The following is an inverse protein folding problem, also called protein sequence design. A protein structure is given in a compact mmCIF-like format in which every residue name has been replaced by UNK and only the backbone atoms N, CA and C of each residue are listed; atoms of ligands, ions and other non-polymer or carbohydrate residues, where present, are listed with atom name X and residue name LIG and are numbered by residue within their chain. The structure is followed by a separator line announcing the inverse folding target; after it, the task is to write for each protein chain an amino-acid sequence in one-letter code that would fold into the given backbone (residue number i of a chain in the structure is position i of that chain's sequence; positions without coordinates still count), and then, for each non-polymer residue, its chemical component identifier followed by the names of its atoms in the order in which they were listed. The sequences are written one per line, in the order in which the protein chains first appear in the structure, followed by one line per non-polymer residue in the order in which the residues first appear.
data_IF_098566356972
#
_entry.id   IF_098566356972
#
_cell.length_a   1.000
_cell.length_b   1.000
_cell.length_c   1.000
_cell.angle_alpha   90.00
_cell.angle_beta   90.00
_cell.angle_gamma   90.00
#
_symmetry.space_group_name_H-M   'P 1'
#
loop_
_entity.id
_entity.type
_entity.pdbx_description
1 polymer ?
#
# COMPACT_ATOMS: atom_id res chain seq x y z
N UNK A 1 -34.12 15.86 19.37
CA UNK A 1 -33.14 16.48 18.88
C UNK A 1 -31.63 16.15 19.12
N UNK A 2 -31.19 16.23 20.31
CA UNK A 2 -29.97 15.59 20.40
C UNK A 2 -29.64 14.43 20.31
N UNK A 3 -30.55 13.55 20.76
CA UNK A 3 -29.99 11.84 20.65
C UNK A 3 -30.06 11.61 19.26
N UNK A 4 -30.62 12.20 18.07
CA UNK A 4 -30.52 11.63 16.66
C UNK A 4 -29.61 12.65 16.24
N UNK A 5 -28.85 13.86 16.59
CA UNK A 5 -27.25 14.30 16.05
C UNK A 5 -26.56 13.19 16.84
N UNK A 6 -26.72 12.31 18.17
CA UNK A 6 -25.82 11.72 18.38
C UNK A 6 -25.40 10.41 17.35
N UNK A 7 -26.61 9.80 17.02
CA UNK A 7 -26.56 8.67 16.11
C UNK A 7 -26.22 8.62 14.82
N UNK A 8 -26.41 10.00 14.17
CA UNK A 8 -25.69 10.26 12.88
C UNK A 8 -24.41 10.60 13.07
N UNK A 9 -23.70 11.42 13.91
CA UNK A 9 -22.53 11.34 14.11
C UNK A 9 -21.71 10.02 14.35
N UNK A 10 -22.34 8.70 14.76
CA UNK A 10 -21.68 7.54 15.27
C UNK A 10 -21.75 6.84 13.73
N UNK A 11 -22.79 7.14 12.68
CA UNK A 11 -22.46 6.53 11.80
C UNK A 11 -21.35 7.14 10.42
N UNK A 12 -21.40 8.25 10.92
CA UNK A 12 -20.08 8.87 9.99
C UNK A 12 -18.75 8.67 10.78
N UNK A 13 -18.24 7.65 11.34
CA UNK A 13 -17.06 7.58 11.66
C UNK A 13 -16.66 6.03 11.34
N UNK A 14 -17.74 5.41 10.72
CA UNK A 14 -16.94 4.09 10.12
C UNK A 14 -16.48 3.73 9.30
N UNK A 15 -16.30 4.81 8.42
CA UNK A 15 -15.85 4.58 6.68
C UNK A 15 -14.47 3.98 7.00
N UNK A 16 -13.78 4.18 7.65
CA UNK A 16 -12.34 3.68 8.28
C UNK A 16 -11.97 2.45 7.82
N UNK A 17 -13.50 1.65 8.49
CA UNK A 17 -13.32 0.23 8.49
C UNK A 17 -13.48 -0.72 6.85
N UNK A 18 -14.32 0.57 6.01
CA UNK A 18 -14.16 -0.02 4.49
C UNK A 18 -13.29 0.26 3.83
N UNK A 19 -12.32 1.42 4.01
CA UNK A 19 -11.14 1.52 3.03
C UNK A 19 -9.97 0.58 3.69
N UNK A 20 -9.82 -0.07 4.44
CA UNK A 20 -8.82 -1.30 4.61
C UNK A 20 -8.77 -2.09 3.68
N UNK A 21 -9.69 -2.84 3.96
CA UNK A 21 -9.80 -4.09 2.85
C UNK A 21 -9.58 -3.81 1.29
N UNK A 22 -9.87 -2.18 0.93
CA UNK A 22 -9.71 -1.54 -0.54
C UNK A 22 -8.53 -1.43 -0.46
N UNK A 23 -7.31 -0.81 0.41
CA UNK A 23 -5.82 -0.84 0.15
C UNK A 23 -5.18 -1.69 0.25
N UNK A 24 -5.52 -3.09 1.19
CA UNK A 24 -4.62 -4.06 1.17
C UNK A 24 -5.16 -4.86 -0.14
N UNK A 25 -6.13 -4.70 -0.67
CA UNK A 25 -6.18 -5.58 -2.48
C UNK A 25 -5.42 -4.40 -3.55
N UNK A 26 -5.59 -3.30 -3.13
CA UNK A 26 -4.96 -2.30 -4.43
C UNK A 26 -3.28 -2.32 -4.67
N UNK A 27 -3.15 -2.59 -3.09
CA UNK A 27 -1.64 -3.30 -2.78
C UNK A 27 -1.06 -4.21 -3.53
N UNK A 28 -1.85 -5.73 -3.45
CA UNK A 28 -1.57 -7.06 -3.83
C UNK A 28 -1.46 -6.71 -5.44
N UNK A 29 -2.68 -6.11 -6.12
CA UNK A 29 -2.47 -5.80 -7.63
C UNK A 29 -1.89 -4.83 -8.09
N UNK A 30 -0.74 -3.89 -7.43
CA UNK A 30 0.16 -3.03 -7.98
C UNK A 30 1.19 -3.65 -7.67
N UNK A 31 1.56 -4.64 -6.47
CA UNK A 31 2.31 -5.25 -6.54
C UNK A 31 2.90 -6.55 -7.73
N UNK A 32 1.79 -7.26 -8.06
CA UNK A 32 1.61 -8.28 -9.36
C UNK A 32 1.70 -7.23 -10.48
N UNK A 33 1.25 -6.23 -10.48
CA UNK A 33 1.42 -5.34 -11.63
C UNK A 33 3.29 -4.90 -11.68
N UNK A 34 3.67 -4.47 -11.13
CA UNK A 34 4.84 -3.95 -10.78
C UNK A 34 5.85 -5.54 -11.44
N UNK A 35 5.80 -6.41 -10.49
CA UNK A 35 6.45 -7.74 -10.98
C UNK A 35 6.08 -8.21 -11.92
N UNK A 36 5.16 -8.33 -12.58
CA UNK A 36 4.89 -8.74 -13.70
C UNK A 36 4.54 -8.05 -15.29
N UNK A 37 5.59 -6.56 -15.02
CA UNK A 37 5.60 -5.15 -16.33
C UNK A 37 6.93 -5.98 -16.91
N UNK A 38 6.00 -5.69 -18.54
CA UNK A 38 7.19 -6.00 -19.62
C UNK A 38 7.70 -5.04 -19.53
N UNK A 39 7.75 -3.74 -19.44
CA UNK A 39 8.55 -2.73 -19.51
C UNK A 39 9.35 -2.23 -18.27
N UNK A 40 10.68 -2.54 -18.12
CA UNK A 40 11.35 -2.23 -17.13
C UNK A 40 11.52 -0.90 -17.10
N UNK A 41 11.64 0.00 -17.67
CA UNK A 41 12.04 1.65 -17.36
C UNK A 41 10.73 2.31 -16.90
N UNK A 42 9.36 2.04 -17.28
CA UNK A 42 8.39 2.22 -16.52
C UNK A 42 8.25 2.14 -15.41
N UNK A 43 9.10 0.52 -14.90
CA UNK A 43 8.88 -0.18 -13.81
C UNK A 43 9.87 1.05 -12.93
N UNK A 44 11.12 1.11 -12.95
CA UNK A 44 11.63 1.93 -12.62
C UNK A 44 11.49 3.19 -12.38
N UNK A 45 10.80 3.96 -13.57
CA UNK A 45 10.43 5.49 -12.78
C UNK A 45 9.33 5.74 -11.78
N UNK A 46 8.74 4.35 -11.96
CA UNK A 46 7.48 4.29 -11.35
C UNK A 46 7.38 3.75 -9.87
N UNK A 47 8.01 2.51 -9.36
CA UNK A 47 8.30 2.08 -8.45
C UNK A 47 8.37 2.60 -6.83
N UNK A 48 9.45 3.79 -7.23
CA UNK A 48 9.62 4.44 -6.08
C UNK A 48 8.70 5.65 -5.12
N UNK A 49 7.55 5.90 -6.41
CA UNK A 49 6.05 5.92 -5.77
C UNK A 49 5.41 5.17 -4.85
N UNK A 50 5.44 3.74 -5.09
CA UNK A 50 4.87 2.66 -4.63
C UNK A 50 5.53 2.46 -3.53
N UNK A 51 6.60 2.23 -3.00
CA UNK A 51 7.41 2.02 -2.10
C UNK A 51 6.95 2.84 -1.11
N UNK A 52 7.23 4.71 -1.08
CA UNK A 52 6.56 5.43 -0.52
C UNK A 52 5.11 5.51 -0.17
N UNK A 53 4.41 5.06 -1.12
CA UNK A 53 2.82 4.80 -0.43
C UNK A 53 2.75 3.62 -0.05
N UNK A 54 3.52 2.36 0.21
CA UNK A 54 3.26 1.11 1.12
C UNK A 54 3.90 1.06 2.65
N UNK A 55 5.07 2.15 2.64
CA UNK A 55 5.67 2.54 3.67
C UNK A 55 4.72 3.80 4.63
N UNK A 56 3.97 4.72 4.13
CA UNK A 56 3.04 5.71 4.45
C UNK A 56 1.79 4.49 4.73
N UNK A 57 0.96 3.88 4.34
CA UNK A 57 -0.10 2.32 4.53
C UNK A 57 0.50 1.73 6.46
N UNK A 58 1.89 1.38 5.83
CA UNK A 58 2.35 0.56 7.67
C UNK A 58 2.52 1.64 8.28
N UNK A 59 2.78 2.95 8.10
CA UNK A 59 3.33 3.52 9.19
C UNK A 59 1.87 3.82 9.94
N UNK A 60 0.31 3.77 9.20
CA UNK A 60 -0.39 3.70 9.75
C UNK A 60 -0.95 2.23 10.47
N UNK A 61 -0.60 1.48 10.07
CA UNK A 61 -1.14 -0.01 10.90
C UNK A 61 0.36 -0.71 10.28
N UNK A 62 1.52 -0.71 11.42
CA UNK A 62 2.52 -1.30 11.10
C UNK A 62 2.48 -2.69 11.24
N UNK A 63 1.35 -3.39 11.96
CA UNK A 63 1.37 -5.26 12.18
C UNK A 63 0.06 -5.57 11.03
N UNK A 64 0.48 -5.25 9.59
CA UNK A 64 -0.47 -5.45 8.85
C UNK A 64 0.17 -6.64 8.60
N UNK A 65 0.06 -7.64 8.25
CA UNK A 65 0.73 -8.99 7.30
C UNK A 65 0.96 -8.84 6.31
N UNK A 66 -0.33 -8.44 5.44
CA UNK A 66 -1.00 -8.14 4.11
C UNK A 66 0.48 -7.01 3.60
N UNK A 67 0.52 -5.85 4.24
CA UNK A 67 1.24 -4.97 3.80
C UNK A 67 2.29 -5.45 3.65
N UNK A 68 2.65 -6.06 4.84
CA UNK A 68 4.35 -6.14 5.18
C UNK A 68 5.12 -6.98 4.04
N UNK A 69 3.79 -8.35 3.64
CA UNK A 69 4.32 -9.29 2.58
C UNK A 69 4.38 -8.30 0.92
N UNK A 70 3.66 -7.63 0.77
CA UNK A 70 3.68 -7.21 -0.25
C UNK A 70 4.53 -5.76 -0.38
N UNK A 71 5.41 -5.43 0.86
CA UNK A 71 6.39 -4.23 0.74
C UNK A 71 7.34 -5.28 0.69
N UNK A 72 7.73 -6.46 1.34
CA UNK A 72 9.02 -7.50 1.12
C UNK A 72 9.26 -7.94 0.04
N UNK A 73 7.59 -8.33 -0.85
CA UNK A 73 7.95 -8.42 -2.15
C UNK A 73 8.73 -7.66 -3.33
N UNK A 74 8.24 -6.20 -3.24
CA UNK A 74 8.14 -5.14 -3.86
C UNK A 74 9.48 -4.43 -3.89
N UNK A 75 10.23 -4.18 -2.22
CA UNK A 75 11.52 -4.50 -1.68
C UNK A 75 12.08 -4.68 -2.54
N UNK A 76 12.44 -6.13 -2.54
CA UNK A 76 13.17 -7.26 -3.06
C UNK A 76 13.54 -6.98 -4.99
N UNK A 77 12.60 -7.24 -5.21
CA UNK A 77 12.43 -7.11 -6.50
C UNK A 77 13.24 -5.58 -6.98
N UNK A 78 12.70 -4.56 -6.46
CA UNK A 78 13.03 -2.90 -6.43
C UNK A 78 14.61 -3.35 -6.87
N UNK A 79 14.92 -3.77 -5.44
CA UNK A 79 16.97 -3.89 -4.79
C UNK A 79 17.31 -4.48 -6.34
N UNK A 80 16.75 -5.90 -6.43
CA UNK A 80 17.76 -7.00 -7.01
C UNK A 80 17.75 -6.53 -8.46
N UNK A 81 16.56 -5.67 -8.90
CA UNK A 81 16.53 -5.26 -10.48
C UNK A 81 17.36 -4.11 -10.64
N UNK A 82 17.08 -2.85 -9.67
CA UNK A 82 17.44 -1.51 -9.71
C UNK A 82 18.72 -1.03 -8.93
N UNK A 83 19.07 -1.21 -7.72
CA UNK A 83 19.88 -0.85 -6.80
C UNK A 83 21.60 -1.60 -7.38
N UNK A 84 22.26 -1.14 -7.79
CA UNK A 84 23.69 -1.34 -7.55
C UNK A 84 24.45 -1.23 -6.36
N UNK A 85 24.86 -2.65 -6.30
CA UNK A 85 25.74 -2.63 -4.66
C UNK A 85 27.14 -1.53 -5.33
N UNK A 86 28.26 -0.96 -4.37
CA UNK A 86 28.89 -0.24 -4.29
C UNK A 86 30.21 -0.59 -4.22
N UNK A 87 30.51 -1.27 -5.36
CA UNK A 87 31.81 -1.85 -5.11
C UNK A 87 33.26 -0.52 -5.04
#
# INVERSE_FOLDING_TARGET
MRIFVLSCGLLLCGCSALISPAMVGLTDNLSHAILNNNDLATVEAGAPAYLLMIDSLLRQDPDNEALLRSAASLYAAYTDVFVKDKI
#
